data_IF_080198021504
#
_entry.id   IF_080198021504
#
_cell.length_a   1.000
_cell.length_b   1.000
_cell.length_c   1.000
_cell.angle_alpha   90.00
_cell.angle_beta   90.00
_cell.angle_gamma   90.00
#
_symmetry.space_group_name_H-M   'P 1'
#
loop_
_entity.id
_entity.type
_entity.pdbx_description
1 polymer ?
#
# COMPACT_ATOMS: atom_id res chain seq x y z
N UNK A 1 7.41 -4.41 -22.55
CA UNK A 1 6.41 -4.52 -21.89
C UNK A 1 5.07 -4.90 -22.59
N UNK A 2 4.82 -5.66 -22.30
CA UNK A 2 3.14 -6.17 -23.09
C UNK A 2 2.13 -4.89 -22.33
N UNK A 3 1.55 -5.02 -23.23
CA UNK A 3 0.46 -4.32 -23.08
C UNK A 3 -0.71 -5.02 -22.30
N UNK A 4 -0.96 -4.80 -21.25
CA UNK A 4 -2.36 -5.55 -21.01
C UNK A 4 -3.79 -5.28 -21.93
N UNK A 5 -3.80 -6.18 -22.79
CA UNK A 5 -5.29 -5.60 -23.50
C UNK A 5 -6.32 -7.00 -22.79
N UNK A 6 -7.67 -6.52 -23.25
CA UNK A 6 -8.78 -6.84 -22.96
C UNK A 6 -9.02 -8.06 -23.30
N UNK A 7 -9.86 -9.09 -22.62
CA UNK A 7 -9.81 -10.25 -23.17
C UNK A 7 -11.06 -10.88 -23.15
N UNK A 8 -12.59 -9.37 -23.44
CA UNK A 8 -13.39 -9.48 -24.02
C UNK A 8 -13.73 -9.21 -25.29
N UNK A 9 -14.82 -10.57 -25.87
CA UNK A 9 -14.83 -11.12 -27.49
C UNK A 9 -15.37 -9.89 -28.23
N UNK A 10 -15.19 -8.35 -27.58
CA UNK A 10 -16.16 -7.40 -28.45
C UNK A 10 -14.53 -6.37 -28.86
N UNK A 11 -14.11 -6.47 -27.36
CA UNK A 11 -12.89 -5.34 -27.02
C UNK A 11 -11.65 -5.76 -27.07
N UNK A 12 -11.06 -6.91 -27.30
CA UNK A 12 -9.87 -7.74 -27.31
C UNK A 12 -8.62 -7.18 -27.51
N UNK A 13 -8.48 -5.17 -28.44
CA UNK A 13 -7.20 -4.42 -28.33
C UNK A 13 -7.71 -3.66 -27.62
N UNK A 14 -8.49 -3.09 -26.56
CA UNK A 14 -8.48 -1.88 -25.44
C UNK A 14 -7.43 -2.01 -24.73
N UNK A 15 -6.86 -1.06 -24.74
CA UNK A 15 -5.98 -0.87 -23.16
C UNK A 15 -6.94 -1.17 -21.74
N UNK A 16 -6.75 -2.16 -20.84
CA UNK A 16 -6.89 -2.13 -19.57
C UNK A 16 -6.71 -0.86 -18.56
N UNK A 17 -7.59 0.06 -18.13
CA UNK A 17 -7.44 0.66 -17.48
C UNK A 17 -7.67 0.74 -15.59
N UNK A 18 -8.27 -0.55 -15.38
CA UNK A 18 -7.97 -0.64 -14.03
C UNK A 18 -8.96 -1.84 -13.97
N UNK A 19 -9.44 -1.99 -12.25
CA UNK A 19 -9.53 -3.22 -11.87
C UNK A 19 -11.06 -3.35 -10.95
N UNK A 20 -12.09 -3.98 -11.67
CA UNK A 20 -13.70 -3.65 -10.65
C UNK A 20 -12.88 -4.54 -9.23
N UNK A 21 -13.46 -4.36 -8.08
CA UNK A 21 -13.65 -4.75 -6.73
C UNK A 21 -14.75 -5.40 -6.39
N UNK A 22 -16.10 -5.21 -7.21
CA UNK A 22 -17.04 -5.89 -6.50
C UNK A 22 -17.09 -7.32 -6.64
N UNK A 23 -17.57 -7.56 -5.66
CA UNK A 23 -17.51 -9.35 -5.36
C UNK A 23 -18.47 -9.99 -5.76
N UNK A 24 -19.66 -9.45 -6.15
CA UNK A 24 -20.40 -9.87 -7.26
C UNK A 24 -20.40 -9.49 -8.88
N UNK A 25 -19.65 -9.25 -8.83
CA UNK A 25 -19.16 -8.90 -10.49
C UNK A 25 -18.88 -10.31 -10.96
N UNK A 26 -19.91 -10.75 -11.93
CA UNK A 26 -19.59 -12.05 -12.82
C UNK A 26 -18.93 -12.11 -13.73
N UNK A 27 -18.37 -11.16 -14.38
CA UNK A 27 -17.86 -10.72 -15.59
C UNK A 27 -16.29 -10.29 -14.57
N UNK A 28 -15.08 -10.50 -16.07
CA UNK A 28 -13.88 -10.37 -15.73
C UNK A 28 -13.81 -8.65 -14.66
N UNK A 29 -12.16 -8.95 -14.12
CA UNK A 29 -12.51 -8.13 -12.91
C UNK A 29 -11.61 -6.63 -13.73
N UNK A 30 -10.98 -7.12 -14.69
CA UNK A 30 -9.93 -6.28 -15.21
C UNK A 30 -10.85 -5.65 -16.67
N UNK A 31 -11.06 -4.15 -16.54
CA UNK A 31 -11.88 -3.61 -17.48
C UNK A 31 -11.20 -2.49 -18.23
N UNK A 32 -11.55 -2.44 -19.76
CA UNK A 32 -10.99 -0.92 -20.43
C UNK A 32 -11.83 -0.13 -20.70
N UNK A 33 -12.23 0.73 -21.46
CA UNK A 33 -13.04 1.81 -21.04
C UNK A 33 -14.45 1.08 -21.51
N UNK A 34 -14.51 0.44 -22.43
CA UNK A 34 -15.91 -0.33 -23.03
C UNK A 34 -16.58 -1.32 -22.11
N UNK A 35 -15.77 -2.35 -21.57
CA UNK A 35 -16.21 -2.62 -20.25
C UNK A 35 -16.83 -1.85 -19.40
N UNK A 36 -16.34 -1.04 -18.80
CA UNK A 36 -16.65 -0.16 -18.29
C UNK A 36 -17.98 0.63 -18.51
N UNK A 37 -18.36 1.00 -19.36
CA UNK A 37 -19.77 1.16 -19.96
C UNK A 37 -20.69 0.28 -20.70
N UNK A 38 -20.12 -1.07 -20.48
CA UNK A 38 -21.00 -2.37 -20.54
C UNK A 38 -21.48 -2.94 -19.67
N UNK A 39 -20.36 -4.06 -19.47
CA UNK A 39 -20.08 -5.05 -18.61
C UNK A 39 -19.98 -4.17 -17.03
N UNK A 40 -20.11 -3.43 -16.42
CA UNK A 40 -19.89 -3.01 -15.13
C UNK A 40 -20.59 -1.49 -15.09
N UNK A 41 -21.71 -1.46 -15.66
CA UNK A 41 -22.81 -0.27 -15.88
C UNK A 41 -22.94 -0.41 -14.19
N UNK A 42 -23.52 -1.30 -14.00
CA UNK A 42 -24.43 -1.35 -12.75
C UNK A 42 -23.75 -1.53 -11.42
N UNK A 43 -21.96 -1.09 -11.52
CA UNK A 43 -21.16 -1.66 -10.12
C UNK A 43 -20.25 -0.48 -10.37
N UNK A 44 -19.95 0.69 -11.47
CA UNK A 44 -19.08 1.41 -12.15
C UNK A 44 -18.42 2.36 -10.69
N UNK A 45 -18.67 2.84 -9.40
CA UNK A 45 -18.64 3.03 -8.36
C UNK A 45 -17.32 1.81 -7.43
N UNK A 46 -17.45 0.82 -8.13
CA UNK A 46 -16.33 -0.13 -7.45
C UNK A 46 -15.24 -0.46 -8.86
N UNK A 47 -15.65 0.62 -9.74
CA UNK A 47 -14.30 0.34 -10.98
C UNK A 47 -13.32 1.19 -10.97
N UNK A 48 -12.12 0.56 -10.35
CA UNK A 48 -11.26 1.67 -9.53
C UNK A 48 -9.88 1.37 -10.78
N UNK A 49 -9.53 2.63 -11.38
CA UNK A 49 -8.62 3.26 -12.39
C UNK A 49 -7.17 2.94 -11.83
N UNK A 50 -6.27 2.50 -12.25
CA UNK A 50 -4.72 2.06 -11.86
C UNK A 50 -3.97 3.27 -11.51
N UNK A 51 -4.28 4.56 -12.24
CA UNK A 51 -3.63 6.02 -11.58
C UNK A 51 -4.18 6.21 -10.41
N UNK A 52 -5.49 5.83 -10.09
CA UNK A 52 -6.17 6.24 -8.65
C UNK A 52 -5.80 4.73 -7.68
N UNK A 53 -5.61 4.00 -7.95
CA UNK A 53 -4.66 2.94 -7.11
C UNK A 53 -3.21 3.32 -7.09
N UNK A 54 -2.56 3.71 -8.00
CA UNK A 54 -1.04 4.19 -8.06
C UNK A 54 -1.04 5.47 -6.77
N UNK A 55 -1.68 6.68 -6.79
CA UNK A 55 -2.14 7.59 -5.87
C UNK A 55 -2.21 6.64 -4.83
N UNK A 56 -3.25 5.87 -4.35
CA UNK A 56 -3.25 5.08 -3.02
C UNK A 56 -2.25 4.59 -2.67
N UNK A 57 -1.80 4.23 -3.51
CA UNK A 57 -0.34 3.08 -2.68
C UNK A 57 0.86 4.07 -2.80
N UNK A 58 1.11 5.24 -3.17
CA UNK A 58 1.88 6.19 -2.61
C UNK A 58 1.55 6.94 -1.25
N UNK A 59 0.25 7.22 -1.61
CA UNK A 59 -0.14 7.21 0.08
C UNK A 59 0.19 6.87 1.29
N UNK A 60 -0.18 5.23 1.11
CA UNK A 60 0.06 4.41 1.92
C UNK A 60 1.68 4.44 2.38
N UNK A 61 2.43 4.83 1.25
CA UNK A 61 4.13 4.15 0.88
C UNK A 61 4.61 5.54 1.85
N UNK A 62 3.67 6.64 2.27
CA UNK A 62 3.80 7.92 3.04
C UNK A 62 4.01 7.64 4.31
N UNK A 63 2.55 7.57 4.73
CA UNK A 63 2.29 7.14 5.97
C UNK A 63 3.20 5.93 6.70
N UNK A 64 3.36 5.03 5.94
CA UNK A 64 3.88 3.45 6.23
C UNK A 64 5.85 3.94 6.76
N UNK A 65 6.20 4.89 5.62
CA UNK A 65 7.44 5.80 5.79
C UNK A 65 7.67 6.75 7.13
N UNK A 66 6.62 7.62 7.37
CA UNK A 66 6.60 8.20 9.00
C UNK A 66 6.42 7.45 9.89
N UNK A 67 5.58 6.36 9.89
CA UNK A 67 5.55 5.57 11.23
C UNK A 67 6.80 4.76 11.58
N UNK A 68 7.55 4.45 10.10
CA UNK A 68 9.28 3.57 10.22
C UNK A 68 9.59 4.57 10.94
N UNK A 69 9.87 6.27 10.31
CA UNK A 69 11.12 7.33 11.71
C UNK A 69 10.76 7.85 12.77
N UNK A 70 8.84 7.46 13.25
CA UNK A 70 8.90 7.49 14.10
C UNK A 70 9.16 6.00 15.04
N UNK A 71 8.98 5.44 14.66
CA UNK A 71 9.62 3.98 15.16
C UNK A 71 11.06 3.97 15.66
N UNK A 72 11.73 4.15 14.76
CA UNK A 72 13.69 4.54 14.71
C UNK A 72 13.62 5.42 15.73
N UNK A 73 12.89 6.94 15.57
CA UNK A 73 12.88 7.57 16.60
C UNK A 73 13.16 7.26 17.94
N UNK A 74 12.14 6.24 18.44
CA UNK A 74 11.59 5.79 19.80
C UNK A 74 12.38 4.66 19.96
N UNK A 75 12.95 3.44 19.29
CA UNK A 75 14.17 2.74 19.51
C UNK A 75 15.89 3.32 19.61
N UNK A 76 15.92 4.51 19.31
CA UNK A 76 17.22 4.99 19.29
C UNK A 76 16.94 5.94 20.83
N UNK A 77 15.52 6.33 21.59
CA UNK A 77 15.77 6.54 22.46
C UNK A 77 16.01 5.29 23.69
N UNK A 78 14.99 4.54 23.50
CA UNK A 78 15.60 3.75 24.10
C UNK A 78 16.62 3.14 24.60
N UNK A 79 17.86 2.60 23.24
CA UNK A 79 18.68 2.67 23.25
C UNK A 79 19.78 3.83 24.30
N UNK A 80 19.58 4.88 24.09
CA UNK A 80 20.48 5.79 24.72
C UNK A 80 19.47 5.43 26.06
N UNK A 81 18.57 5.25 26.53
CA UNK A 81 17.89 5.37 28.39
C UNK A 81 18.85 4.27 28.82
N UNK A 82 18.71 2.93 28.27
CA UNK A 82 19.69 1.09 28.12
C UNK A 82 21.51 1.98 28.32
N UNK A 83 21.79 2.43 27.48
CA UNK A 83 23.10 2.98 27.98
C UNK A 83 23.67 3.84 28.93
N UNK A 84 22.42 4.58 29.33
CA UNK A 84 23.08 5.51 30.32
C UNK A 84 22.99 4.65 32.16
N UNK A 85 21.39 3.73 32.08
CA UNK A 85 21.11 2.99 32.81
C UNK A 85 22.29 1.84 33.54
N UNK A 86 23.26 1.61 31.74
CA UNK A 86 24.06 0.51 32.42
C UNK A 86 24.97 1.42 33.00
N UNK A 87 25.67 2.45 32.38
CA UNK A 87 26.68 3.15 33.21
C UNK A 87 26.51 3.23 34.52
N UNK A 88 25.42 3.78 35.10
CA UNK A 88 24.75 4.27 36.62
C UNK A 88 24.81 2.89 37.56
N UNK A 89 24.66 1.83 36.87
CA UNK A 89 24.58 0.52 37.70
C UNK A 89 26.19 0.40 37.67
N UNK A 90 27.35 0.29 36.65
CA UNK A 90 28.51 -0.26 36.93
C UNK A 90 29.14 1.65 37.76
N UNK A 91 28.39 2.44 37.67
CA UNK A 91 29.16 3.57 39.39
C UNK A 91 28.99 2.96 40.49
N UNK A 92 27.73 2.41 40.50
CA UNK A 92 27.30 1.95 41.83
C UNK A 92 28.02 1.22 42.23
N UNK A 93 28.76 -0.12 41.60
CA UNK A 93 29.42 -1.26 42.12
C UNK A 93 30.69 -1.23 42.20
N UNK A 94 31.39 0.17 41.30
CA UNK A 94 33.07 0.17 42.17
C UNK A 94 32.68 1.35 43.28
N UNK A 95 31.55 2.12 43.71
CA UNK A 95 31.67 2.77 44.64
C UNK A 95 31.34 1.83 45.97
N UNK A 96 31.31 0.86 45.83
CA UNK A 96 30.75 -0.65 46.73
C UNK A 96 31.83 -1.60 46.61
N UNK A 97 32.79 -1.34 46.69
CA UNK A 97 33.83 -2.00 46.77
C UNK A 97 35.37 -1.27 47.18
#
# INVERSE_FOLDING_TARGET
MDIFKCKYLTHENEEIMGFCLNQRCQNVTQYCYLCLNTTHQEHFNDCIRFTKLILFMNECMQVYNQQRKQIEKKLNKFKIIFIDQKKWIRKLIYWKI
#
